data_IF_742738333013
#
_entry.id   IF_742738333013
#
_cell.length_a   1.000
_cell.length_b   1.000
_cell.length_c   1.000
_cell.angle_alpha   90.00
_cell.angle_beta   90.00
_cell.angle_gamma   90.00
#
_symmetry.space_group_name_H-M   'P 1'
#
loop_
_entity.id
_entity.type
_entity.pdbx_description
1 polymer ?
#
# COMPACT_ATOMS: atom_id res chain seq x y z
N UNK A 1 -5.20 14.26 -5.93
CA UNK A 1 -4.05 13.78 -4.96
C UNK A 1 -3.15 14.70 -4.34
N UNK A 2 -2.99 16.22 -3.78
CA UNK A 2 -1.81 17.29 -3.76
C UNK A 2 -1.50 17.00 -2.82
N UNK A 3 -1.66 16.56 -1.56
CA UNK A 3 -1.09 16.11 -0.30
C UNK A 3 -1.04 14.58 0.06
N UNK A 4 0.41 14.26 0.80
CA UNK A 4 0.57 12.96 1.04
C UNK A 4 0.21 13.27 2.41
N UNK A 5 -0.56 12.01 2.98
CA UNK A 5 -0.68 11.78 4.18
C UNK A 5 0.41 10.45 4.72
N UNK A 6 0.96 10.63 5.58
CA UNK A 6 1.70 9.58 6.11
C UNK A 6 1.00 8.54 6.86
N UNK A 7 1.20 7.16 6.58
CA UNK A 7 0.57 6.07 7.46
C UNK A 7 0.80 5.71 8.40
N UNK A 8 0.58 5.13 9.61
CA UNK A 8 0.92 4.77 10.40
C UNK A 8 2.26 3.92 10.45
N UNK A 9 3.43 4.46 11.07
CA UNK A 9 4.67 3.29 10.84
C UNK A 9 4.28 1.69 11.46
N UNK A 10 3.39 1.52 12.41
CA UNK A 10 2.98 0.37 12.61
C UNK A 10 2.28 -0.15 11.38
N UNK A 11 1.74 0.34 10.31
CA UNK A 11 0.96 -0.25 9.09
C UNK A 11 2.18 -0.59 8.33
N UNK A 12 2.88 0.49 8.39
CA UNK A 12 4.16 0.49 7.14
C UNK A 12 4.92 -0.75 7.25
N UNK A 13 5.37 -1.42 8.92
CA UNK A 13 6.25 -2.54 9.05
C UNK A 13 5.11 -3.94 8.49
N UNK A 14 3.92 -3.76 8.65
CA UNK A 14 3.35 -4.72 8.63
C UNK A 14 3.29 -5.06 6.82
N UNK A 15 3.70 -3.68 5.65
CA UNK A 15 3.68 -3.72 4.50
C UNK A 15 5.46 -4.43 4.45
N UNK A 16 6.05 -4.21 5.07
CA UNK A 16 7.30 -4.17 5.02
C UNK A 16 7.61 -6.12 5.20
N UNK A 17 6.53 -6.58 6.10
CA UNK A 17 6.68 -7.92 6.26
C UNK A 17 5.87 -8.45 5.75
N UNK A 18 5.04 -7.90 4.75
CA UNK A 18 4.58 -9.73 3.64
C UNK A 18 5.35 -8.93 2.43
N UNK A 19 6.35 -8.03 2.22
CA UNK A 19 7.61 -7.78 1.02
C UNK A 19 8.46 -8.71 1.39
N UNK A 20 9.11 -8.98 2.85
CA UNK A 20 10.22 -9.65 3.18
C UNK A 20 9.80 -11.46 2.87
N UNK A 21 8.66 -11.41 3.34
CA UNK A 21 7.60 -12.95 3.12
C UNK A 21 7.44 -13.12 1.71
N UNK A 22 7.59 -12.34 0.66
CA UNK A 22 6.62 -12.86 -0.30
C UNK A 22 5.53 -13.11 -0.71
N UNK A 23 4.81 -12.73 0.69
CA UNK A 23 3.63 -13.45 0.43
C UNK A 23 2.36 -12.64 -0.48
N UNK A 24 1.19 -13.11 -1.03
CA UNK A 24 0.75 -12.61 -2.20
C UNK A 24 -0.47 -12.35 -1.15
N UNK A 25 -0.79 -11.08 -1.62
CA UNK A 25 -1.82 -10.53 -0.42
C UNK A 25 -2.83 -9.49 -1.81
N UNK A 26 -4.06 -9.47 -0.54
CA UNK A 26 -4.97 -9.00 -1.67
C UNK A 26 -4.83 -7.48 -0.87
N UNK A 27 -5.28 -6.60 -1.84
CA UNK A 27 -4.91 -4.91 -1.67
C UNK A 27 -6.42 -4.41 -1.94
N UNK A 28 -7.04 -3.68 -1.37
CA UNK A 28 -8.06 -2.53 -1.51
C UNK A 28 -7.34 -1.19 -1.03
N UNK A 29 -7.88 -0.46 -1.80
CA UNK A 29 -7.16 0.84 -2.32
C UNK A 29 -8.07 1.70 -2.84
N UNK A 30 -7.99 3.36 -2.59
CA UNK A 30 -8.53 3.72 -3.44
C UNK A 30 -7.94 4.60 -4.59
N UNK A 31 -8.40 4.91 -5.60
CA UNK A 31 -7.99 5.53 -7.31
C UNK A 31 -8.08 7.05 -6.99
N UNK A 32 -7.23 7.83 -7.53
CA UNK A 32 -7.45 9.06 -7.49
C UNK A 32 -8.92 9.42 -7.74
N UNK A 33 -9.78 8.86 -8.57
CA UNK A 33 -11.13 8.94 -8.68
C UNK A 33 -12.17 8.84 -7.58
N UNK A 34 -11.35 8.64 -5.90
CA UNK A 34 -11.97 7.78 -4.95
C UNK A 34 -12.31 6.43 -5.14
N UNK A 35 -12.39 6.24 -6.12
CA UNK A 35 -12.87 5.00 -6.44
C UNK A 35 -12.30 3.62 -5.79
N UNK A 36 -12.86 2.33 -4.86
CA UNK A 36 -12.31 1.70 -4.45
C UNK A 36 -12.28 0.38 -5.91
N UNK A 37 -11.23 -0.08 -5.33
CA UNK A 37 -10.30 -0.56 -6.30
C UNK A 37 -9.97 -2.17 -5.52
N UNK A 38 -9.33 -3.14 -6.22
CA UNK A 38 -8.97 -4.53 -5.67
C UNK A 38 -8.11 -4.91 -6.24
N UNK A 39 -6.90 -5.27 -5.49
CA UNK A 39 -5.66 -6.27 -6.23
C UNK A 39 -5.03 -7.33 -6.07
N UNK A 40 -4.53 -8.09 -6.17
CA UNK A 40 -4.24 -9.36 -5.46
C UNK A 40 -2.81 -9.50 -6.24
N UNK A 41 -1.18 -9.75 -5.50
CA UNK A 41 -0.33 -9.65 -5.63
C UNK A 41 0.79 -9.71 -4.35
N UNK A 42 2.22 -9.77 -4.93
CA UNK A 42 3.07 -9.72 -4.06
C UNK A 42 3.85 -8.41 -4.12
N UNK A 43 3.96 -7.66 -3.13
CA UNK A 43 4.74 -6.38 -2.90
C UNK A 43 6.05 -6.55 -3.19
N UNK A 44 7.09 -6.18 -4.14
CA UNK A 44 8.19 -5.96 -4.57
C UNK A 44 8.85 -5.04 -3.89
N UNK A 45 8.10 -4.05 -3.20
CA UNK A 45 9.21 -2.66 -3.09
C UNK A 45 8.02 -1.72 -2.31
N UNK A 46 8.72 -1.06 -1.54
CA UNK A 46 8.21 -0.30 -0.64
C UNK A 46 9.30 1.36 -1.17
N UNK A 47 9.08 2.22 -1.59
CA UNK A 47 9.73 3.38 -1.57
C UNK A 47 9.24 4.73 -1.49
N UNK A 48 9.72 6.00 -1.62
CA UNK A 48 9.77 7.31 -1.26
C UNK A 48 9.76 8.06 -2.77
N UNK A 49 9.14 8.30 -3.31
CA UNK A 49 9.75 9.74 -4.04
C UNK A 49 8.68 10.80 -4.36
N UNK A 50 9.55 11.77 -4.28
CA UNK A 50 9.27 13.27 -3.74
C UNK A 50 8.59 13.29 -2.48
N UNK A 51 8.83 12.75 -1.48
CA UNK A 51 7.91 12.43 0.03
C UNK A 51 6.76 12.14 -0.16
N UNK A 52 6.53 11.40 -1.06
CA UNK A 52 5.15 10.38 -1.21
C UNK A 52 5.89 9.17 -1.50
N UNK A 53 5.25 8.19 -0.51
CA UNK A 53 5.34 6.92 -0.58
C UNK A 53 4.71 5.76 -1.15
N UNK A 54 5.31 5.42 -1.49
CA UNK A 54 4.34 3.77 -2.53
C UNK A 54 4.70 2.53 -2.53
N UNK A 55 3.71 1.19 -2.73
CA UNK A 55 3.92 0.47 -3.04
C UNK A 55 4.16 0.01 -4.27
N UNK A 56 4.92 -1.12 -4.58
CA UNK A 56 5.16 -1.35 -5.83
C UNK A 56 5.08 -2.92 -5.52
N UNK A 57 4.19 -3.28 -6.94
CA UNK A 57 3.71 -4.86 -6.84
C UNK A 57 4.51 -5.52 -7.93
N UNK A 58 5.23 -6.81 -7.73
CA UNK A 58 5.39 -7.11 -8.86
C UNK A 58 5.18 -7.25 -10.29
N UNK A 59 4.06 -7.13 -10.31
CA UNK A 59 3.22 -7.06 -11.96
C UNK A 59 3.47 -5.66 -12.17
N UNK A 60 4.31 -4.64 -11.59
CA UNK A 60 4.60 -3.23 -11.64
C UNK A 60 3.48 -2.07 -11.91
N UNK A 61 2.55 -2.71 -10.85
CA UNK A 61 1.30 -1.66 -9.99
C UNK A 61 2.41 -0.84 -9.11
N UNK A 62 1.67 0.50 -8.80
CA UNK A 62 2.32 1.28 -8.02
C UNK A 62 1.14 2.02 -7.42
N UNK A 63 0.75 1.81 -6.04
CA UNK A 63 0.09 2.62 -5.14
C UNK A 63 0.51 3.34 -3.93
N UNK A 64 0.12 4.53 -4.03
CA UNK A 64 0.40 5.49 -3.10
C UNK A 64 0.15 4.89 -1.62
N UNK A 65 0.72 5.25 -0.65
CA UNK A 65 0.39 4.57 0.79
C UNK A 65 -0.65 4.60 1.31
N UNK A 66 -0.67 6.59 1.14
CA UNK A 66 -1.95 7.17 2.04
C UNK A 66 -3.28 6.74 1.32
N UNK A 67 -3.46 5.81 -0.32
CA UNK A 67 -4.68 5.75 -0.75
C UNK A 67 -4.94 4.47 -0.68
N UNK A 68 -4.40 3.48 0.24
CA UNK A 68 -4.79 1.84 0.98
C UNK A 68 -5.58 1.99 1.93
N UNK A 69 -6.59 1.00 1.51
CA UNK A 69 -7.94 0.79 2.77
C UNK A 69 -7.12 0.15 3.41
N UNK A 70 -6.83 -1.56 3.06
CA UNK A 70 -6.37 -2.81 3.35
C UNK A 70 -5.18 -3.72 2.80
N UNK A 71 -4.60 -4.17 3.78
CA UNK A 71 -3.71 -5.33 2.84
C UNK A 71 -3.66 -6.56 3.55
N UNK A 72 -4.25 -7.44 2.48
CA UNK A 72 -4.53 -8.90 3.33
C UNK A 72 -5.32 -8.44 4.61
N UNK A 73 -5.14 -9.28 5.67
CA UNK A 73 -6.33 -8.84 7.05
C UNK A 73 -5.83 -7.34 8.00
N UNK A 74 -5.19 -6.95 7.28
CA UNK A 74 -4.66 -5.51 8.04
C UNK A 74 -5.26 -4.26 7.17
N UNK A 75 -5.91 -3.72 8.44
CA UNK A 75 -7.11 -2.39 7.98
C UNK A 75 -6.26 -1.42 8.28
N UNK A 76 -5.96 0.28 7.33
CA UNK A 76 -5.17 0.64 7.82
C UNK A 76 -5.50 1.96 8.85
N UNK A 77 -7.09 1.79 8.77
CA UNK A 77 -8.06 2.84 9.69
C UNK A 77 -7.88 2.18 11.47
N UNK A 78 -7.24 0.90 11.25
CA UNK A 78 -6.98 0.43 12.26
C UNK A 78 -5.92 0.98 13.25
N UNK A 79 -4.85 1.21 12.26
CA UNK A 79 -3.43 1.76 13.07
C UNK A 79 -3.36 3.02 13.19
#
# INVERSE_FOLDING_TARGET
LDKYEPISCDFYDELEAFSILKKEVEIFYEDENGITKSVFGRIKDLYSRDKIEYLLLENGKEIRLDLLIRVDNKILSNY
#
